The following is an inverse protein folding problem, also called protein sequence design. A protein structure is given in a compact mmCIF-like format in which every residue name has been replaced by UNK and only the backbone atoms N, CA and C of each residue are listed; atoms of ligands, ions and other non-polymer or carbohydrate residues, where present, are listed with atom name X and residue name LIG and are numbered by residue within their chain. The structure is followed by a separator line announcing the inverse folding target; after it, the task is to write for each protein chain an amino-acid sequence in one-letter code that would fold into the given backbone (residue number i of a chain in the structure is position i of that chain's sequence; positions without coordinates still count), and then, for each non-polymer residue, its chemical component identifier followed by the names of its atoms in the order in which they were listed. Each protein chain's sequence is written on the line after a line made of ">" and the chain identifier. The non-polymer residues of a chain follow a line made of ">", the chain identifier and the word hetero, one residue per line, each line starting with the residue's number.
data_IF_857753805054
#
_entry.id   IF_857753805054
#
_cell.length_a   1.000
_cell.length_b   1.000
_cell.length_c   1.000
_cell.angle_alpha   90.00
_cell.angle_beta   90.00
_cell.angle_gamma   90.00
#
_symmetry.space_group_name_H-M   'P 1'
#
loop_
_entity.id
_entity.type
_entity.pdbx_description
1 polymer ?
#
# COMPACT_ATOMS: atom_id res chain seq x y z
N UNK A 1 -3.57 1.92 20.72
CA UNK A 1 -3.66 3.42 21.17
C UNK A 1 -3.67 4.21 20.34
N UNK A 2 -3.75 5.56 20.58
CA UNK A 2 -3.70 6.76 19.70
C UNK A 2 -2.45 7.42 20.06
N UNK A 3 -1.49 8.22 19.85
CA UNK A 3 -0.53 8.96 19.99
C UNK A 3 -0.45 10.26 19.51
N UNK A 4 0.28 11.23 20.24
CA UNK A 4 -0.01 12.75 19.39
C UNK A 4 1.56 12.98 18.64
N UNK A 5 1.43 13.35 17.31
CA UNK A 5 2.57 13.53 16.89
C UNK A 5 3.75 14.61 17.23
N UNK A 6 5.27 14.54 17.73
CA UNK A 6 6.01 14.97 18.27
C UNK A 6 6.42 15.93 17.68
N UNK A 7 6.80 15.02 15.76
CA UNK A 7 7.37 16.14 14.99
C UNK A 7 6.10 16.11 13.29
N UNK A 8 6.39 17.18 12.85
CA UNK A 8 6.01 17.60 12.04
C UNK A 8 6.25 17.49 10.36
N UNK A 9 5.53 17.59 9.40
CA UNK A 9 6.29 17.68 8.29
C UNK A 9 6.49 18.90 8.32
N UNK A 10 7.48 19.75 7.36
CA UNK A 10 7.52 21.05 7.09
C UNK A 10 6.46 21.93 6.36
N UNK A 11 6.25 22.68 6.28
CA UNK A 11 5.31 23.38 5.17
C UNK A 11 5.53 23.22 3.64
N UNK A 12 6.97 23.50 3.18
CA UNK A 12 7.27 23.54 1.97
C UNK A 12 6.86 21.59 1.72
N UNK A 13 7.03 21.04 2.74
CA UNK A 13 6.51 19.46 1.76
C UNK A 13 5.52 18.94 1.60
N UNK A 14 4.42 19.84 2.46
CA UNK A 14 3.40 19.54 2.67
C UNK A 14 2.61 20.19 1.11
N UNK A 15 3.44 21.57 0.80
CA UNK A 15 2.97 22.40 -0.25
C UNK A 15 3.63 21.15 -1.49
N UNK A 16 4.87 20.71 -1.68
CA UNK A 16 5.41 20.14 -2.63
C UNK A 16 4.78 18.73 -2.95
N UNK A 17 4.17 17.97 -1.87
CA UNK A 17 3.40 17.15 -2.15
C UNK A 17 2.11 17.18 -2.56
N UNK A 18 1.42 17.92 -1.17
CA UNK A 18 -0.11 17.91 -1.06
C UNK A 18 -0.98 19.43 -1.86
N UNK A 19 0.47 20.45 -2.62
CA UNK A 19 -0.21 22.03 -2.94
C UNK A 19 -1.44 21.43 -4.06
N UNK A 20 -0.71 21.26 -4.81
CA UNK A 20 -1.34 21.04 -6.23
C UNK A 20 -3.20 20.82 -6.09
N UNK A 21 -2.85 19.37 -5.25
CA UNK A 21 -4.57 18.99 -5.64
C UNK A 21 -5.82 19.63 -4.34
N UNK A 22 -4.77 20.48 -3.13
CA UNK A 22 -5.61 21.37 -2.08
C UNK A 22 -5.78 22.14 -2.69
N UNK A 23 -4.93 23.04 -3.18
CA UNK A 23 -5.37 24.98 -4.48
C UNK A 23 -6.41 24.85 -5.37
N UNK A 24 -6.52 22.95 -5.94
CA UNK A 24 -7.36 22.91 -7.34
C UNK A 24 -8.59 22.70 -6.13
N UNK A 25 -9.06 21.71 -5.15
CA UNK A 25 -9.93 21.49 -4.32
C UNK A 25 -10.44 22.90 -3.86
N UNK A 26 -9.76 23.82 -3.00
CA UNK A 26 -9.71 24.87 -2.17
C UNK A 26 -10.46 25.76 -3.60
N UNK A 27 -10.11 26.12 -4.92
CA UNK A 27 -10.43 26.43 -5.91
C UNK A 27 -11.94 26.38 -6.04
N UNK A 28 -11.90 24.97 -5.86
CA UNK A 28 -13.33 24.59 -6.61
C UNK A 28 -14.39 24.47 -5.76
N UNK A 29 -14.16 24.49 -3.99
CA UNK A 29 -15.29 24.79 -3.42
C UNK A 29 -15.49 26.20 -3.53
N UNK A 30 -14.37 26.90 -3.53
CA UNK A 30 -14.88 28.39 -3.40
C UNK A 30 -15.67 28.89 -4.11
N UNK A 31 -15.47 28.24 -5.94
CA UNK A 31 -16.22 28.59 -7.28
C UNK A 31 -17.58 28.14 -6.56
N UNK A 32 -18.11 26.64 -6.43
CA UNK A 32 -19.35 26.45 -6.43
C UNK A 32 -20.07 27.52 -5.27
N UNK A 33 -19.48 27.37 -3.98
CA UNK A 33 -19.97 28.33 -3.22
C UNK A 33 -20.29 29.88 -3.38
N UNK A 34 -19.25 30.42 -3.87
CA UNK A 34 -19.62 31.71 -4.76
C UNK A 34 -21.04 32.04 -5.89
N UNK A 35 -20.39 30.80 -6.80
CA UNK A 35 -21.84 30.76 -7.66
C UNK A 35 -23.00 30.71 -7.21
N UNK A 36 -23.16 29.91 -6.20
CA UNK A 36 -24.66 30.33 -5.42
C UNK A 36 -24.63 30.99 -4.69
N UNK A 37 -23.81 31.32 -4.01
CA UNK A 37 -24.25 32.67 -3.01
C UNK A 37 -24.92 34.03 -3.73
N UNK A 38 -24.04 33.96 -4.88
CA UNK A 38 -24.16 35.31 -5.21
C UNK A 38 -25.61 35.34 -6.03
N UNK A 39 -26.18 34.25 -6.05
CA UNK A 39 -27.86 34.43 -7.08
C UNK A 39 -29.04 34.02 -5.80
N UNK A 40 -28.59 33.60 -4.37
CA UNK A 40 -29.36 33.47 -3.10
C UNK A 40 -29.83 35.17 -2.63
N UNK A 41 -30.92 35.57 -2.64
CA UNK A 41 -31.68 36.86 -1.49
C UNK A 41 -31.63 36.40 -0.27
N UNK A 42 -31.50 35.47 0.16
CA UNK A 42 -31.74 34.56 1.56
C UNK A 42 -30.55 33.70 1.79
N UNK A 43 -29.43 34.27 2.61
CA UNK A 43 -28.01 33.20 2.50
C UNK A 43 -28.54 32.35 4.01
N UNK A 44 -28.82 31.10 4.09
CA UNK A 44 -29.15 30.04 4.39
C UNK A 44 -28.40 28.90 3.94
N UNK A 45 -27.44 28.19 4.57
CA UNK A 45 -27.12 27.19 4.69
C UNK A 45 -28.02 25.61 3.92
N UNK A 46 -29.01 25.60 4.71
CA UNK A 46 -30.28 24.42 4.44
C UNK A 46 -30.70 25.10 2.89
N UNK A 47 -30.73 26.16 2.23
CA UNK A 47 -30.74 26.68 0.82
C UNK A 47 -29.36 26.12 -0.08
N UNK A 48 -28.83 27.10 0.72
CA UNK A 48 -27.24 26.65 -0.38
C UNK A 48 -26.94 25.40 -0.85
N UNK A 49 -27.12 24.10 0.55
CA UNK A 49 -27.01 22.36 0.09
C UNK A 49 -28.29 22.00 -1.10
N UNK A 50 -29.50 22.57 -0.70
CA UNK A 50 -30.62 22.07 -1.95
C UNK A 50 -29.54 23.08 -3.51
N UNK A 51 -29.25 24.09 -3.38
CA UNK A 51 -28.98 24.98 -4.12
C UNK A 51 -27.91 23.65 -5.04
N UNK A 52 -26.61 23.43 -4.45
CA UNK A 52 -25.60 22.79 -5.04
C UNK A 52 -26.14 21.59 -5.92
N UNK A 53 -25.83 20.84 -7.02
CA UNK A 53 -26.17 19.74 -7.33
C UNK A 53 -25.17 18.31 -6.76
N UNK A 54 -25.47 17.63 -6.48
CA UNK A 54 -25.62 15.99 -5.81
C UNK A 54 -24.05 15.88 -5.99
N UNK A 55 -24.15 16.25 -7.75
CA UNK A 55 -22.27 15.74 -7.50
C UNK A 55 -21.40 16.85 -7.38
N UNK A 56 -21.71 18.05 -7.63
CA UNK A 56 -20.63 19.24 -6.97
C UNK A 56 -20.58 18.96 -5.50
N UNK A 57 -22.04 18.49 -4.81
CA UNK A 57 -21.63 18.04 -3.07
C UNK A 57 -21.17 17.20 -2.69
N UNK A 58 -20.33 15.79 -3.29
CA UNK A 58 -20.29 14.90 -3.17
C UNK A 58 -18.31 14.62 -3.45
N UNK A 59 -18.04 15.45 -4.63
CA UNK A 59 -16.63 16.19 -4.84
C UNK A 59 -16.40 17.01 -4.23
N UNK A 60 -17.34 18.02 -3.45
CA UNK A 60 -16.81 18.70 -2.15
C UNK A 60 -15.99 17.86 -0.73
N UNK A 61 -17.07 17.01 -0.24
CA UNK A 61 -16.97 16.13 0.71
C UNK A 61 -16.29 15.33 0.54
N UNK A 62 -15.68 14.62 -0.78
CA UNK A 62 -14.38 13.86 -1.26
C UNK A 62 -13.08 14.84 -0.83
N UNK A 63 -13.47 15.95 -1.65
CA UNK A 63 -11.94 17.10 -1.67
C UNK A 63 -11.70 17.07 -0.31
N UNK A 64 -12.09 17.76 0.52
CA UNK A 64 -12.32 18.26 1.92
C UNK A 64 -12.13 17.18 2.74
N UNK A 65 -12.43 16.00 2.82
CA UNK A 65 -11.67 14.98 3.47
C UNK A 65 -10.81 14.63 3.14
N UNK A 66 -10.10 14.52 2.22
CA UNK A 66 -8.67 14.50 1.37
C UNK A 66 -7.88 15.17 1.99
N UNK A 67 -8.01 16.36 2.09
CA UNK A 67 -7.53 17.77 2.92
C UNK A 67 -7.16 16.80 4.23
N UNK A 68 -8.35 16.86 4.92
CA UNK A 68 -8.35 16.41 6.88
C UNK A 68 -7.53 14.62 6.42
N UNK A 69 -7.73 13.96 5.75
CA UNK A 69 -6.71 12.65 5.41
C UNK A 69 -4.87 12.78 5.42
N UNK A 70 -4.71 14.15 5.23
CA UNK A 70 -3.22 14.83 4.80
C UNK A 70 -3.12 15.61 6.45
N UNK A 71 -3.94 16.30 6.83
CA UNK A 71 -3.54 17.01 7.88
C UNK A 71 -3.54 15.78 9.47
N UNK A 72 -4.29 15.08 9.61
CA UNK A 72 -4.84 14.37 10.23
C UNK A 72 -3.29 13.74 11.09
N UNK A 73 -2.56 12.66 10.50
CA UNK A 73 -1.62 12.46 10.62
C UNK A 73 -0.49 13.19 11.46
N UNK A 74 -0.63 14.51 11.02
CA UNK A 74 0.67 15.54 11.50
C UNK A 74 0.30 15.81 13.58
N UNK A 75 -0.64 15.33 13.71
CA UNK A 75 -1.64 16.24 14.79
C UNK A 75 -1.62 14.79 15.46
N UNK A 76 -2.10 13.56 15.25
CA UNK A 76 -2.22 12.01 15.57
C UNK A 76 -1.45 10.82 15.24
N UNK A 77 -1.69 9.71 15.81
CA UNK A 77 -1.25 8.69 14.93
C UNK A 77 -1.73 7.24 15.52
N UNK A 78 -1.73 6.24 14.77
CA UNK A 78 -2.04 5.27 15.38
C UNK A 78 -1.02 4.25 16.08
N UNK A 79 -0.55 4.33 17.50
CA UNK A 79 0.63 3.92 17.86
C UNK A 79 1.06 1.82 17.10
N UNK A 80 1.96 1.79 16.96
CA UNK A 80 2.18 0.32 16.29
C UNK A 80 3.89 -0.06 16.65
N UNK A 81 4.53 -0.94 16.03
CA UNK A 81 5.64 -1.58 16.54
C UNK A 81 7.08 -0.45 15.75
N UNK A 82 6.44 0.88 15.14
CA UNK A 82 7.45 1.57 14.45
C UNK A 82 7.43 2.45 15.47
N UNK A 83 7.28 2.68 16.71
CA UNK A 83 6.92 3.60 17.94
C UNK A 83 8.53 4.39 17.84
N UNK A 84 9.48 3.56 17.99
CA UNK A 84 10.98 3.78 18.23
C UNK A 84 11.56 4.56 17.12
N UNK A 85 11.45 5.05 16.39
CA UNK A 85 11.52 6.01 15.07
C UNK A 85 10.60 6.72 13.99
N UNK A 86 9.59 5.86 13.44
CA UNK A 86 9.12 6.39 12.58
C UNK A 86 7.75 6.00 13.08
N UNK A 87 7.20 6.71 14.08
CA UNK A 87 5.79 6.20 14.96
C UNK A 87 4.53 6.56 14.19
N UNK A 88 4.45 7.56 12.77
CA UNK A 88 3.69 7.73 12.38
C UNK A 88 3.55 7.48 10.81
N UNK A 89 4.25 6.40 10.49
CA UNK A 89 4.53 6.34 9.48
C UNK A 89 3.56 5.56 8.56
N UNK A 90 3.16 4.74 9.42
CA UNK A 90 1.98 3.45 9.26
C UNK A 90 0.33 4.47 9.09
N UNK A 91 0.29 5.13 9.80
CA UNK A 91 -1.26 6.05 9.94
C UNK A 91 -0.91 7.26 8.29
N UNK A 92 0.25 7.48 8.49
CA UNK A 92 0.82 8.56 7.34
C UNK A 92 0.59 8.11 6.20
N UNK A 93 1.02 7.06 5.59
CA UNK A 93 0.98 5.84 4.61
C UNK A 93 -0.51 5.34 3.87
N UNK A 94 -1.29 4.78 5.28
CA UNK A 94 -2.56 4.06 5.01
C UNK A 94 -3.58 5.86 5.10
N UNK A 95 -3.52 6.72 5.18
CA UNK A 95 -4.54 7.83 5.34
C UNK A 95 -4.09 8.82 3.82
N UNK A 96 -2.73 9.13 3.92
CA UNK A 96 -2.40 9.83 2.57
C UNK A 96 -2.65 9.22 1.49
N UNK A 97 -2.66 7.68 1.18
CA UNK A 97 -3.37 6.78 -0.20
C UNK A 97 -4.64 7.04 0.33
N UNK A 98 -5.67 7.18 0.93
CA UNK A 98 -6.53 7.33 0.66
C UNK A 98 -7.22 8.69 -0.15
N UNK A 99 -6.54 9.63 0.73
CA UNK A 99 -6.42 11.05 0.35
C UNK A 99 -5.94 11.22 -1.50
N UNK A 100 -4.88 10.82 -1.74
CA UNK A 100 -4.65 10.45 -3.11
C UNK A 100 -5.94 10.19 -4.02
N UNK A 101 -6.57 8.94 -3.89
CA UNK A 101 -7.55 8.38 -4.43
C UNK A 101 -8.58 9.62 -4.50
N UNK A 102 -9.27 10.29 -3.71
CA UNK A 102 -10.31 11.06 -3.39
C UNK A 102 -10.10 12.31 -3.84
N UNK A 103 -8.44 13.06 -3.36
CA UNK A 103 -8.17 14.34 -4.81
C UNK A 103 -8.09 13.78 -6.05
N UNK A 104 -7.54 12.31 -6.38
CA UNK A 104 -7.72 12.20 -7.98
C UNK A 104 -9.12 12.43 -8.27
N UNK A 105 -9.87 11.85 -8.23
CA UNK A 105 -11.45 11.89 -8.13
C UNK A 105 -11.97 12.97 -8.19
N UNK A 106 -11.70 14.00 -7.11
CA UNK A 106 -11.99 15.67 -6.94
C UNK A 106 -11.57 16.45 -8.08
N UNK A 107 -10.09 16.30 -7.98
CA UNK A 107 -9.56 17.19 -9.11
C UNK A 107 -9.94 16.89 -10.95
N UNK A 108 -10.20 15.28 -10.95
CA UNK A 108 -10.70 15.23 -12.51
C UNK A 108 -11.95 15.68 -12.93
N UNK A 109 -13.38 15.90 -11.78
CA UNK A 109 -14.19 16.46 -11.57
C UNK A 109 -14.17 17.93 -11.54
N UNK A 110 -13.30 18.66 -10.53
CA UNK A 110 -13.33 19.67 -10.66
C UNK A 110 -12.37 20.74 -11.88
N UNK A 111 -11.97 20.44 -12.35
CA UNK A 111 -11.43 20.76 -13.43
C UNK A 111 -12.04 20.75 -14.86
N UNK A 112 -12.90 19.96 -14.97
CA UNK A 112 -13.92 19.83 -15.83
C UNK A 112 -14.82 20.49 -15.53
N UNK A 113 -15.74 20.70 -14.35
CA UNK A 113 -16.20 21.98 -13.98
C UNK A 113 -15.74 23.41 -13.51
N UNK A 114 -14.24 23.73 -13.25
CA UNK A 114 -13.96 24.27 -13.50
C UNK A 114 -14.00 25.59 -14.67
N UNK A 115 -13.05 24.38 -15.54
CA UNK A 115 -12.90 24.80 -17.26
C UNK A 115 -14.34 24.97 -17.87
N UNK A 116 -15.34 24.01 -18.10
CA UNK A 116 -16.08 23.77 -18.63
C UNK A 116 -17.66 24.62 -18.20
N UNK A 117 -17.61 24.58 -17.07
CA UNK A 117 -18.77 25.36 -16.64
C UNK A 117 -18.99 26.52 -16.02
N UNK A 118 -18.08 26.83 -15.00
CA UNK A 118 -18.01 28.20 -14.94
C UNK A 118 -17.76 29.07 -15.37
N UNK A 119 -18.42 30.26 -15.43
CA UNK A 119 -18.42 31.70 -15.92
C UNK A 119 -17.34 32.78 -15.44
N UNK A 120 -16.48 32.52 -14.53
CA UNK A 120 -15.20 32.92 -13.69
C UNK A 120 -14.21 32.83 -14.82
N UNK A 121 -13.65 34.06 -15.19
CA UNK A 121 -12.12 33.62 -15.77
C UNK A 121 -10.75 33.67 -14.93
N UNK A 122 -11.20 34.28 -13.99
CA UNK A 122 -10.10 33.52 -12.67
C UNK A 122 -10.21 32.30 -12.63
N UNK A 123 -11.19 31.73 -11.99
CA UNK A 123 -11.09 30.03 -11.30
C UNK A 123 -10.94 29.12 -12.54
N UNK A 124 -11.36 29.43 -13.71
CA UNK A 124 -10.81 29.11 -15.06
C UNK A 124 -9.52 29.04 -15.45
N UNK A 125 -8.72 30.27 -15.26
CA UNK A 125 -7.09 30.41 -15.19
C UNK A 125 -6.34 29.44 -14.01
N UNK A 126 -6.75 29.40 -13.23
CA UNK A 126 -6.50 28.89 -11.89
C UNK A 126 -6.43 27.18 -12.44
N UNK A 127 -7.80 26.64 -12.82
CA UNK A 127 -7.76 25.49 -13.45
C UNK A 127 -7.01 25.20 -14.45
N UNK A 128 -7.00 26.02 -15.01
CA UNK A 128 -5.75 25.47 -16.31
C UNK A 128 -4.54 25.40 -15.96
N UNK A 129 -4.04 26.05 -15.32
CA UNK A 129 -2.50 25.93 -14.49
C UNK A 129 -2.65 24.90 -13.51
N UNK A 130 -3.22 24.77 -12.66
CA UNK A 130 -3.53 23.42 -12.46
C UNK A 130 -3.43 21.76 -13.20
N UNK A 131 -4.08 22.28 -13.90
CA UNK A 131 -4.17 21.01 -15.24
C UNK A 131 -2.58 20.94 -16.09
N UNK A 132 -2.09 22.23 -16.25
CA UNK A 132 -0.76 22.18 -16.53
C UNK A 132 0.54 21.31 -15.86
N UNK A 133 0.01 21.81 -14.15
CA UNK A 133 1.19 20.84 -13.61
C UNK A 133 0.37 19.36 -13.81
N UNK A 134 -1.17 18.95 -13.56
CA UNK A 134 -0.99 17.81 -13.54
C UNK A 134 -0.50 17.03 -14.38
N UNK A 135 -0.39 17.70 -15.63
CA UNK A 135 -0.38 16.71 -16.82
C UNK A 135 1.36 16.27 -16.79
N UNK A 136 2.22 17.82 -16.40
CA UNK A 136 3.46 17.64 -15.65
C UNK A 136 3.75 16.22 -14.87
N UNK A 137 3.19 16.53 -14.21
CA UNK A 137 3.55 14.89 -13.04
C UNK A 137 3.59 13.55 -14.14
N UNK A 138 2.65 13.28 -15.03
CA UNK A 138 2.78 12.64 -15.97
C UNK A 138 3.95 11.91 -16.25
N UNK A 139 4.88 12.80 -16.43
CA UNK A 139 6.01 12.44 -16.58
C UNK A 139 6.87 11.60 -15.63
N UNK A 140 6.28 12.00 -14.21
CA UNK A 140 7.30 11.46 -12.96
C UNK A 140 6.50 9.57 -13.40
N UNK A 141 5.79 9.16 -13.31
CA UNK A 141 5.31 8.23 -13.62
C UNK A 141 6.44 7.35 -14.81
N UNK A 142 6.35 7.84 -15.85
CA UNK A 142 7.12 6.97 -16.61
C UNK A 142 8.72 6.81 -16.39
N UNK A 143 9.39 8.18 -15.81
CA UNK A 143 10.46 8.23 -14.75
C UNK A 143 11.05 7.02 -13.94
N UNK A 144 9.74 7.15 -13.33
CA UNK A 144 9.84 6.13 -11.98
C UNK A 144 10.07 4.41 -12.28
N UNK A 145 8.58 4.18 -12.97
CA UNK A 145 8.60 3.27 -14.03
C UNK A 145 10.23 2.47 -14.56
N UNK A 146 11.06 3.87 -15.35
CA UNK A 146 12.13 3.18 -16.28
C UNK A 146 13.50 2.71 -15.04
N UNK A 147 12.95 3.86 -13.91
CA UNK A 147 14.10 3.54 -13.28
C UNK A 147 13.88 2.43 -12.02
N UNK A 148 12.63 1.89 -11.85
CA UNK A 148 12.28 0.21 -11.29
C UNK A 148 12.65 -0.56 -11.96
N UNK A 149 12.17 -0.36 -13.07
CA UNK A 149 11.82 -2.02 -13.88
C UNK A 149 13.18 -1.86 -15.27
N UNK A 150 13.67 -0.98 -15.24
CA UNK A 150 15.10 -0.77 -16.96
C UNK A 150 13.76 -0.64 -17.86
N UNK A 151 14.43 -0.34 -18.77
CA UNK A 151 13.72 -0.16 -19.97
C UNK A 151 12.57 -1.40 -20.47
N UNK A 152 11.08 -0.10 -19.99
CA UNK A 152 10.22 -1.14 -19.96
C UNK A 152 9.45 -1.23 -21.10
N UNK A 153 9.86 -0.21 -21.89
CA UNK A 153 9.16 -0.11 -23.47
C UNK A 153 10.16 -0.82 -24.37
N UNK A 154 11.07 -1.37 -23.97
CA UNK A 154 11.68 -2.15 -24.95
C UNK A 154 10.92 -3.68 -24.85
N UNK A 155 10.45 -4.56 -25.93
CA UNK A 155 9.64 -5.40 -26.17
C UNK A 155 10.21 -6.66 -26.02
N UNK A 156 11.66 -6.40 -26.07
CA UNK A 156 12.86 -7.41 -25.87
C UNK A 156 13.58 -8.14 -24.73
N UNK A 157 12.99 -7.09 -23.41
CA UNK A 157 13.12 -7.32 -22.64
C UNK A 157 11.39 -7.67 -21.63
N UNK A 158 10.68 -7.68 -22.22
CA UNK A 158 9.60 -8.64 -21.49
C UNK A 158 9.76 -9.93 -21.65
N UNK A 159 9.33 -10.52 -20.45
CA UNK A 159 9.49 -11.74 -19.88
C UNK A 159 8.16 -12.15 -19.08
N UNK A 160 7.34 -11.23 -19.36
CA UNK A 160 5.77 -11.68 -19.10
C UNK A 160 5.41 -11.35 -17.58
N UNK A 161 4.39 -11.43 -17.15
CA UNK A 161 3.85 -11.49 -16.07
C UNK A 161 4.22 -12.85 -14.66
N UNK A 162 5.13 -13.50 -14.94
CA UNK A 162 5.40 -14.26 -13.88
C UNK A 162 6.69 -13.71 -12.74
N UNK A 163 5.76 -13.44 -11.78
CA UNK A 163 6.46 -12.62 -10.61
C UNK A 163 7.53 -13.74 -9.90
N UNK A 164 7.54 -15.24 -10.52
CA UNK A 164 8.53 -16.01 -9.82
C UNK A 164 9.95 -16.21 -10.41
N UNK A 165 10.05 -15.32 -11.35
CA UNK A 165 11.09 -15.30 -12.11
C UNK A 165 12.26 -14.61 -11.83
N UNK A 166 12.53 -14.29 -10.40
CA UNK A 166 13.28 -13.98 -10.13
C UNK A 166 14.47 -14.92 -9.29
N UNK A 167 13.42 -16.42 -9.02
CA UNK A 167 13.87 -17.78 -8.22
C UNK A 167 14.54 -18.14 -9.08
N UNK A 168 14.70 -18.27 -10.64
CA UNK A 168 15.87 -18.73 -11.57
C UNK A 168 17.28 -18.37 -11.58
N UNK A 169 17.45 -16.91 -11.26
CA UNK A 169 18.90 -15.97 -10.94
C UNK A 169 19.31 -16.37 -9.39
N UNK A 170 18.65 -16.31 -8.44
CA UNK A 170 18.53 -15.98 -6.84
C UNK A 170 18.41 -17.43 -6.01
N UNK A 171 17.65 -18.19 -6.90
CA UNK A 171 17.63 -19.27 -5.59
C UNK A 171 17.27 -20.68 -6.98
N UNK A 172 18.70 -21.03 -7.79
CA UNK A 172 18.04 -21.78 -9.25
C UNK A 172 17.94 -23.13 -8.38
N UNK A 173 18.54 -23.42 -7.28
CA UNK A 173 18.62 -25.34 -6.83
C UNK A 173 16.74 -25.42 -6.34
N UNK A 174 16.09 -23.94 -5.74
CA UNK A 174 14.86 -24.48 -4.85
C UNK A 174 13.90 -24.55 -6.28
N UNK A 175 14.08 -24.13 -7.34
CA UNK A 175 13.16 -23.96 -8.72
C UNK A 175 13.05 -24.84 -9.08
N UNK A 176 13.85 -26.01 -9.15
CA UNK A 176 14.19 -27.58 -9.60
C UNK A 176 12.78 -28.39 -8.60
N UNK A 177 13.12 -28.00 -6.91
CA UNK A 177 11.98 -28.66 -6.19
C UNK A 177 11.06 -27.94 -6.37
N UNK A 178 10.56 -26.78 -6.61
CA UNK A 178 9.50 -26.07 -6.33
C UNK A 178 8.56 -26.44 -7.84
N UNK A 179 9.07 -26.93 -8.85
CA UNK A 179 8.91 -27.06 -10.26
C UNK A 179 8.46 -28.74 -9.91
N UNK A 180 9.14 -29.48 -9.46
CA UNK A 180 8.79 -31.21 -8.93
C UNK A 180 7.12 -31.26 -8.10
N UNK A 181 7.54 -30.23 -7.13
CA UNK A 181 6.14 -30.66 -6.39
C UNK A 181 5.13 -29.56 -6.81
N UNK A 182 5.11 -28.79 -7.89
CA UNK A 182 3.61 -28.08 -8.30
C UNK A 182 3.34 -29.63 -9.20
N UNK A 183 4.23 -30.37 -9.92
CA UNK A 183 4.01 -31.72 -10.78
C UNK A 183 3.64 -32.57 -10.39
N UNK A 184 4.01 -33.14 -9.55
CA UNK A 184 3.92 -34.58 -8.47
C UNK A 184 3.32 -34.43 -7.57
N UNK A 185 2.64 -33.13 -6.91
CA UNK A 185 2.43 -33.49 -5.71
C UNK A 185 0.34 -33.15 -5.71
N UNK A 186 -0.37 -33.39 -5.01
CA UNK A 186 -1.96 -33.43 -5.14
C UNK A 186 -2.15 -33.11 -3.49
N UNK A 187 -3.01 -32.45 -3.36
CA UNK A 187 -3.55 -31.60 -2.39
C UNK A 187 -2.60 -30.87 -1.40
N UNK A 188 -2.54 -31.02 -0.25
CA UNK A 188 -2.21 -29.66 0.76
C UNK A 188 -1.32 -30.55 1.67
N UNK A 189 -0.29 -31.45 1.07
CA UNK A 189 0.55 -32.44 2.22
C UNK A 189 1.93 -31.01 3.05
N UNK A 190 2.05 -31.33 4.44
CA UNK A 190 3.05 -30.06 4.90
C UNK A 190 4.61 -30.06 4.14
N UNK A 191 5.31 -28.84 3.85
CA UNK A 191 6.32 -28.64 3.44
C UNK A 191 7.35 -28.55 4.71
N UNK A 192 8.50 -29.14 5.21
CA UNK A 192 9.27 -28.30 5.82
C UNK A 192 10.10 -27.50 5.27
N UNK A 193 10.45 -26.71 5.48
CA UNK A 193 11.96 -25.67 5.05
C UNK A 193 12.05 -24.71 6.38
N UNK A 194 13.20 -24.08 6.00
CA UNK A 194 14.06 -23.41 7.37
C UNK A 194 13.60 -22.55 7.32
N UNK A 195 12.83 -21.87 8.86
CA UNK A 195 12.61 -20.62 8.93
C UNK A 195 13.64 -19.63 8.71
N UNK A 196 13.47 -18.29 8.67
CA UNK A 196 14.40 -17.27 9.17
C UNK A 196 13.55 -15.58 8.92
N UNK A 197 14.50 -14.26 8.76
CA UNK A 197 13.63 -13.48 8.83
C UNK A 197 13.02 -13.14 7.96
N UNK A 198 11.95 -12.65 7.89
CA UNK A 198 11.04 -11.64 7.36
C UNK A 198 11.59 -10.68 5.75
N UNK A 199 11.42 -11.21 4.86
CA UNK A 199 11.42 -9.95 3.63
C UNK A 199 13.35 -10.86 3.37
N UNK A 200 13.41 -12.28 2.84
CA UNK A 200 14.23 -12.99 2.81
C UNK A 200 13.86 -13.99 1.94
N UNK A 201 15.24 -14.64 1.57
CA UNK A 201 14.60 -15.91 1.07
C UNK A 201 14.35 -16.91 1.58
N UNK A 202 14.15 -17.30 3.01
CA UNK A 202 13.68 -18.19 3.96
C UNK A 202 12.04 -18.39 3.10
N UNK A 203 11.13 -19.75 3.42
CA UNK A 203 9.37 -19.68 2.83
C UNK A 203 9.06 -19.17 1.84
N UNK A 204 10.69 -19.57 0.29
CA UNK A 204 10.05 -19.45 -0.90
C UNK A 204 9.60 -20.68 -1.61
N UNK A 205 9.47 -21.67 -1.30
CA UNK A 205 9.18 -23.41 -1.53
C UNK A 205 7.72 -22.74 -1.28
N UNK A 206 7.18 -22.63 0.28
CA UNK A 206 5.92 -22.39 0.40
C UNK A 206 4.92 -21.53 -0.04
N UNK A 207 5.56 -20.31 -0.05
CA UNK A 207 5.52 -18.98 -1.37
C UNK A 207 5.21 -19.52 -2.52
N UNK A 208 5.82 -20.01 -3.22
CA UNK A 208 6.27 -20.08 -4.27
C UNK A 208 4.93 -21.69 -5.00
N UNK A 209 4.73 -22.96 -4.28
CA UNK A 209 3.53 -23.85 -4.13
C UNK A 209 2.58 -23.71 -3.70
N UNK A 210 2.31 -22.72 -2.55
CA UNK A 210 1.06 -22.69 -1.91
C UNK A 210 0.59 -23.66 -0.64
N UNK A 211 1.57 -24.26 -0.99
CA UNK A 211 2.21 -25.74 0.60
C UNK A 211 2.27 -25.23 1.52
N UNK A 212 1.43 -25.70 2.84
CA UNK A 212 1.56 -25.06 3.71
C UNK A 212 2.70 -25.87 4.88
N UNK A 213 3.42 -24.82 5.68
CA UNK A 213 4.31 -24.88 6.23
C UNK A 213 4.41 -25.10 7.67
N UNK A 214 5.32 -25.71 8.55
CA UNK A 214 5.09 -25.10 9.89
C UNK A 214 4.81 -24.26 10.53
N UNK A 215 5.92 -23.28 9.72
CA UNK A 215 5.71 -21.68 10.43
C UNK A 215 6.20 -20.64 9.32
N UNK A 216 5.58 -19.93 8.69
CA UNK A 216 6.41 -18.98 8.03
C UNK A 216 6.98 -17.76 8.38
N UNK A 217 7.43 -16.38 7.95
CA UNK A 217 8.21 -15.59 8.55
C UNK A 217 7.37 -15.39 9.51
N UNK A 218 8.33 -15.43 10.81
CA UNK A 218 7.88 -15.14 12.61
C UNK A 218 7.10 -13.62 12.65
N UNK A 219 7.91 -12.73 12.01
CA UNK A 219 7.72 -11.16 12.03
C UNK A 219 6.01 -11.40 11.83
N UNK A 220 5.67 -11.55 10.38
CA UNK A 220 4.53 -11.85 10.09
C UNK A 220 3.60 -11.80 10.56
N UNK A 221 3.84 -13.93 11.07
CA UNK A 221 2.46 -14.55 11.60
C UNK A 221 2.68 -14.13 13.20
N UNK A 222 3.74 -13.48 14.00
CA UNK A 222 3.29 -12.63 15.21
C UNK A 222 2.47 -11.50 15.16
N UNK A 223 2.80 -10.77 14.42
CA UNK A 223 1.77 -9.64 13.64
C UNK A 223 0.46 -9.97 13.95
N UNK A 224 0.05 -10.56 13.09
CA UNK A 224 -1.15 -11.30 12.79
C UNK A 224 -1.73 -12.34 14.21
N UNK A 225 -0.92 -13.15 14.41
CA UNK A 225 -1.69 -14.04 15.56
C UNK A 225 -1.31 -13.25 17.14
N UNK A 226 -0.51 -12.70 17.47
CA UNK A 226 -0.19 -12.23 18.67
C UNK A 226 0.28 -13.39 19.69
N UNK A 227 1.06 -14.46 19.20
CA UNK A 227 1.26 -15.34 19.98
C UNK A 227 2.70 -16.16 19.89
N UNK A 228 3.76 -15.54 20.99
CA UNK A 228 4.49 -15.72 20.30
C UNK A 228 5.19 -17.16 20.59
N UNK A 229 4.52 -17.84 22.06
CA UNK A 229 4.75 -19.01 22.46
C UNK A 229 4.75 -20.02 21.83
N UNK A 230 3.72 -20.41 20.79
CA UNK A 230 3.64 -21.00 19.64
C UNK A 230 4.40 -21.31 18.96
N UNK A 231 4.69 -19.93 18.48
CA UNK A 231 6.04 -19.33 17.04
C UNK A 231 7.39 -19.78 17.87
N UNK A 232 7.59 -19.16 18.55
CA UNK A 232 9.25 -19.58 19.41
C UNK A 232 9.00 -21.05 19.81
N UNK A 233 8.12 -21.98 19.59
CA UNK A 233 8.41 -23.24 20.24
C UNK A 233 8.44 -24.00 18.76
N UNK A 234 7.95 -23.36 17.83
CA UNK A 234 7.69 -23.81 16.32
C UNK A 234 9.57 -23.48 15.66
N UNK A 235 9.78 -22.14 15.49
CA UNK A 235 10.42 -22.21 15.57
C UNK A 235 11.80 -23.37 16.19
N UNK A 236 11.75 -23.50 17.29
CA UNK A 236 13.20 -24.38 17.86
C UNK A 236 12.88 -25.53 17.49
N UNK A 237 11.38 -26.25 16.91
CA UNK A 237 11.09 -27.34 17.30
C UNK A 237 11.80 -27.66 15.30
N UNK A 238 11.34 -26.84 14.42
CA UNK A 238 12.40 -26.55 13.27
C UNK A 238 13.93 -26.51 13.45
N UNK A 239 14.25 -26.04 13.98
CA UNK A 239 15.65 -25.98 13.91
C UNK A 239 16.31 -27.68 14.71
N UNK A 240 15.55 -27.96 15.67
CA UNK A 240 16.31 -29.24 16.07
C UNK A 240 16.09 -30.37 14.62
N UNK A 241 14.61 -29.86 14.24
CA UNK A 241 14.22 -31.30 12.98
C UNK A 241 16.05 -30.96 12.26
N UNK A 242 16.23 -29.94 11.97
CA UNK A 242 17.43 -29.51 11.04
C UNK A 242 18.71 -30.16 11.70
N UNK A 243 18.68 -30.05 12.75
CA UNK A 243 19.94 -30.05 13.59
C UNK A 243 20.51 -31.27 14.25
N UNK A 244 19.23 -31.90 14.77
CA UNK A 244 19.61 -32.51 16.01
C UNK A 244 20.29 -34.01 15.59
N UNK A 245 21.17 -34.78 15.96
CA UNK A 245 21.39 -35.97 15.61
C UNK A 245 20.33 -37.10 16.31
N UNK A 246 19.66 -36.53 17.24
CA UNK A 246 18.50 -37.67 17.43
C UNK A 246 17.53 -37.82 16.74
N UNK A 247 17.52 -39.18 16.29
CA UNK A 247 16.35 -39.51 15.21
C UNK A 247 15.10 -39.64 15.50
N UNK A 248 15.22 -40.41 16.78
CA UNK A 248 13.50 -40.33 17.72
C UNK A 248 13.14 -38.77 17.62
N UNK A 249 13.51 -38.31 18.04
CA UNK A 249 13.24 -36.69 18.50
C UNK A 249 12.53 -36.58 17.11
N UNK A 250 13.55 -36.48 16.20
CA UNK A 250 13.48 -35.64 14.92
C UNK A 250 11.96 -36.34 13.93
N UNK A 251 11.98 -38.06 14.19
CA UNK A 251 10.67 -38.45 13.28
C UNK A 251 9.34 -38.01 14.64
N UNK A 252 9.68 -37.75 16.01
CA UNK A 252 8.70 -37.44 17.08
C UNK A 252 7.62 -35.99 16.12
N UNK A 253 9.06 -35.25 16.22
CA UNK A 253 8.58 -34.10 15.67
C UNK A 253 7.94 -33.65 14.65
N UNK A 254 8.97 -34.48 13.32
CA UNK A 254 8.11 -34.53 11.73
C UNK A 254 6.39 -35.41 11.59
N UNK A 255 5.72 -36.03 12.37
CA UNK A 255 4.93 -36.64 12.57
C UNK A 255 3.88 -35.90 13.28
N UNK A 256 4.42 -35.27 14.74
CA UNK A 256 3.33 -34.31 15.19
C UNK A 256 2.84 -33.11 14.11
N UNK A 257 3.54 -32.90 13.30
CA UNK A 257 2.92 -31.42 12.19
C UNK A 257 3.34 -32.24 11.02
N UNK A 258 2.72 -33.11 11.20
CA UNK A 258 2.02 -33.96 9.77
C UNK A 258 3.12 -33.96 8.53
N UNK A 259 4.36 -33.24 8.46
CA UNK A 259 5.15 -33.25 7.61
C UNK A 259 5.81 -34.52 6.71
N UNK A 260 5.57 -33.95 5.31
CA UNK A 260 5.53 -35.11 4.46
C UNK A 260 6.73 -35.04 3.41
N UNK A 261 7.18 -33.85 3.54
CA UNK A 261 8.33 -33.54 3.11
C UNK A 261 9.37 -32.68 3.08
N UNK A 262 10.72 -32.55 3.13
CA UNK A 262 11.50 -31.66 3.81
C UNK A 262 12.82 -30.96 2.67
N UNK A 263 12.10 -29.87 2.78
CA UNK A 263 12.97 -29.39 1.72
C UNK A 263 14.73 -28.82 1.93
N UNK A 264 15.63 -29.57 1.30
CA UNK A 264 17.17 -29.11 1.77
C UNK A 264 17.25 -28.47 0.94
N UNK A 265 17.93 -26.96 1.15
CA UNK A 265 18.55 -26.16 0.40
C UNK A 265 19.40 -24.71 1.25
N UNK A 266 20.54 -24.41 -0.35
CA UNK A 266 21.05 -23.11 0.70
C UNK A 266 19.95 -22.07 0.60
#
# INVERSE_FOLDING_TARGET
>A
GIGIAKYHSYFYQLLVLWGLPTVLTITFVITILWEKLRGMEHKSLYRLMKAIRTADLFAIIMGLCAIGLVVIPEFVYVRDIYENGNARANTMFKLTYQAYIMFALTMGYGIYRLLAVSRQKVFKIISGICLFFLIWTVGYFGKSVDSWFGKVLNPSGYQGLYALGYLDTAFSEAVTAIQWLKEHIKGAPVVLEANGDSYSGYERVSAATGLPTILGWYVHEWLWRNDTDDLNRKQADIMSIYTSQDETQVRALLTEYGVSYIFVGF
#
